data_IF_794935998660
#
_entry.id   IF_794935998660
#
_cell.length_a   1.000
_cell.length_b   1.000
_cell.length_c   1.000
_cell.angle_alpha   90.00
_cell.angle_beta   90.00
_cell.angle_gamma   90.00
#
_symmetry.space_group_name_H-M   'P 1'
#
loop_
_entity.id
_entity.type
_entity.pdbx_description
1 polymer ?
#
# COMPACT_ATOMS: atom_id res chain seq x y z
N UNK A 1 -2.93 34.85 17.99
CA UNK A 1 -2.05 33.69 18.10
C UNK A 1 -3.00 32.42 18.19
N UNK A 2 -3.08 31.87 16.57
CA UNK A 2 -3.31 31.04 16.62
C UNK A 2 -2.90 29.37 17.07
N UNK A 3 -3.99 28.90 18.03
CA UNK A 3 -3.46 27.68 18.94
C UNK A 3 -3.22 26.69 17.63
N UNK A 4 -2.30 26.18 17.72
CA UNK A 4 -1.88 24.72 16.91
C UNK A 4 -2.65 23.82 17.70
N UNK A 5 -3.54 23.35 17.03
CA UNK A 5 -4.56 22.14 17.76
C UNK A 5 -3.44 21.00 16.88
N UNK A 6 -3.07 20.55 17.54
CA UNK A 6 -1.96 18.73 17.63
C UNK A 6 -3.39 18.15 17.78
N UNK A 7 -4.03 17.94 16.35
CA UNK A 7 -4.69 16.58 15.82
C UNK A 7 -4.02 15.11 16.34
N UNK A 8 -4.24 14.61 17.24
CA UNK A 8 -3.99 13.37 17.56
C UNK A 8 -4.13 12.82 16.45
N UNK A 9 -3.29 11.72 16.29
CA UNK A 9 -3.12 10.62 15.37
C UNK A 9 -4.20 10.04 15.81
N UNK A 10 -5.39 9.93 15.42
CA UNK A 10 -6.73 8.92 15.40
C UNK A 10 -5.82 7.69 15.23
N UNK A 11 -6.04 6.91 15.73
CA UNK A 11 -5.92 5.16 15.97
C UNK A 11 -6.57 4.79 14.94
N UNK A 12 -5.66 3.96 14.33
CA UNK A 12 -6.17 3.70 13.07
C UNK A 12 -7.33 2.44 13.19
N UNK A 13 -8.65 2.71 12.87
CA UNK A 13 -9.37 1.30 12.90
C UNK A 13 -9.46 0.37 11.63
N UNK A 14 -9.82 -0.40 12.38
CA UNK A 14 -9.18 -1.98 11.03
C UNK A 14 -11.04 -2.58 10.78
N UNK A 15 -11.16 -2.51 9.62
CA UNK A 15 -12.44 -4.03 9.08
C UNK A 15 -12.24 -4.59 8.38
N UNK A 16 -12.90 -6.11 8.69
CA UNK A 16 -12.67 -7.16 7.97
C UNK A 16 -10.89 -7.36 7.46
N UNK A 17 -11.00 -8.67 7.04
CA UNK A 17 -9.41 -9.01 6.34
C UNK A 17 -9.63 -8.40 4.67
N UNK A 18 -8.50 -7.69 4.16
CA UNK A 18 -8.48 -7.62 3.04
C UNK A 18 -7.28 -8.71 2.20
N UNK A 19 -8.19 -9.86 1.59
CA UNK A 19 -7.67 -10.79 0.70
C UNK A 19 -6.91 -10.11 -0.47
N UNK A 20 -6.34 -11.71 -1.24
CA UNK A 20 -5.76 -11.54 -2.50
C UNK A 20 -6.44 -11.28 -3.33
N UNK A 21 -8.01 -11.57 -3.35
CA UNK A 21 -9.05 -11.12 -4.56
C UNK A 21 -9.37 -9.62 -4.32
N UNK A 22 -9.28 -8.83 -2.97
CA UNK A 22 -9.69 -7.69 -3.12
C UNK A 22 -8.57 -7.03 -3.70
N UNK A 23 -7.10 -7.18 -3.07
CA UNK A 23 -6.07 -6.51 -3.57
C UNK A 23 -6.34 -6.94 -5.19
N UNK A 24 -6.66 -7.52 -6.09
CA UNK A 24 -6.34 -7.97 -7.08
C UNK A 24 -7.46 -6.53 -7.90
N UNK A 25 -8.87 -6.44 -6.95
CA UNK A 25 -10.24 -5.62 -7.73
C UNK A 25 -9.54 -4.17 -7.45
N UNK A 26 -9.43 -4.00 -6.36
CA UNK A 26 -9.54 -2.63 -5.96
C UNK A 26 -7.95 -1.83 -5.93
N UNK A 27 -7.08 -2.48 -5.59
CA UNK A 27 -5.82 -1.97 -6.21
C UNK A 27 -4.95 -1.05 -6.74
N UNK A 28 -4.51 0.09 -6.93
CA UNK A 28 -4.14 0.77 -8.25
C UNK A 28 -2.73 0.27 -7.86
N UNK A 29 -2.14 0.75 -6.52
CA UNK A 29 -0.78 0.15 -5.99
C UNK A 29 -0.40 -0.71 -4.70
N UNK A 30 0.33 -0.98 -4.33
CA UNK A 30 0.50 -2.04 -3.07
C UNK A 30 1.93 -1.01 -2.31
N UNK A 31 2.18 -0.96 -1.47
CA UNK A 31 3.49 -0.61 -0.73
C UNK A 31 3.69 -2.05 0.23
N UNK A 32 5.07 -2.41 -0.34
CA UNK A 32 5.44 -3.48 0.97
C UNK A 32 6.60 -3.48 1.87
N UNK A 33 6.85 -3.79 3.07
CA UNK A 33 7.46 -2.97 4.16
C UNK A 33 9.00 -2.86 4.04
N UNK A 34 9.05 -3.33 2.99
CA UNK A 34 10.90 -3.07 1.81
C UNK A 34 10.63 -2.00 1.31
N UNK A 35 9.93 -1.38 1.27
CA UNK A 35 9.32 0.51 0.34
C UNK A 35 9.08 0.53 -0.55
N UNK A 36 9.51 -1.14 -1.20
CA UNK A 36 8.69 -0.88 -2.78
C UNK A 36 7.67 -1.00 -3.10
N UNK A 37 7.54 0.01 -3.88
CA UNK A 37 5.83 0.76 -4.75
C UNK A 37 5.50 -0.09 -5.72
N UNK A 38 4.50 -1.04 -5.80
CA UNK A 38 3.64 -2.33 -7.02
C UNK A 38 3.00 -1.44 -7.43
N UNK A 39 2.54 -1.41 -9.14
CA UNK A 39 1.70 -1.06 -9.45
C UNK A 39 0.54 -2.33 -9.73
N UNK A 40 -0.60 -2.56 -10.34
CA UNK A 40 -1.79 -3.33 -10.15
C UNK A 40 -1.59 -3.75 -12.10
N UNK A 41 -1.09 -4.39 -12.78
CA UNK A 41 -0.46 -4.34 -13.86
C UNK A 41 -2.20 -5.83 -14.51
N UNK A 42 -3.22 -5.99 -13.70
CA UNK A 42 -4.39 -6.72 -14.07
C UNK A 42 -4.06 -8.10 -13.65
N UNK A 43 -4.79 -8.95 -13.57
CA UNK A 43 -4.76 -10.50 -13.65
C UNK A 43 -3.92 -11.18 -12.70
N UNK A 44 -3.67 -10.24 -11.40
CA UNK A 44 -3.03 -10.43 -10.69
C UNK A 44 -1.73 -10.34 -10.81
N UNK A 45 -1.03 -10.02 -11.53
CA UNK A 45 0.48 -9.19 -11.28
C UNK A 45 0.76 -7.81 -10.99
N UNK A 46 1.56 -7.67 -10.58
CA UNK A 46 2.00 -6.25 -9.71
C UNK A 46 3.28 -6.28 -10.67
N UNK A 47 3.73 -4.54 -11.26
CA UNK A 47 5.08 -4.19 -11.65
C UNK A 47 5.57 -3.41 -10.63
N UNK A 48 6.97 -3.32 -10.43
CA UNK A 48 7.52 -2.71 -9.58
C UNK A 48 9.21 -2.06 -10.42
N UNK A 49 8.91 -0.52 -10.39
CA UNK A 49 10.18 0.11 -11.15
C UNK A 49 11.16 0.38 -10.40
N UNK A 50 12.21 0.12 -10.34
CA UNK A 50 13.19 0.47 -9.44
C UNK A 50 14.70 1.28 -10.46
N UNK A 51 14.87 2.29 -10.12
CA UNK A 51 16.37 3.11 -10.98
C UNK A 51 17.44 2.59 -10.22
N UNK A 52 18.33 2.12 -10.75
CA UNK A 52 19.44 1.92 -9.73
C UNK A 52 20.66 2.98 -9.62
N UNK A 53 21.79 2.44 -8.78
CA UNK A 53 22.66 3.82 -8.74
C UNK A 53 23.25 4.12 -10.20
N UNK A 54 23.13 3.90 -10.99
CA UNK A 54 24.10 3.67 -11.89
C UNK A 54 22.67 4.70 -13.13
N UNK A 55 21.74 5.04 -12.95
CA UNK A 55 20.71 4.98 -13.58
C UNK A 55 20.07 4.66 -14.29
N UNK A 56 20.09 3.25 -14.20
CA UNK A 56 19.95 1.73 -15.44
C UNK A 56 17.95 1.78 -14.31
N UNK A 57 16.88 1.58 -15.19
CA UNK A 57 16.18 1.45 -15.25
C UNK A 57 15.85 -0.08 -14.90
N UNK A 58 15.23 -0.82 -13.70
CA UNK A 58 14.80 -2.40 -13.99
C UNK A 58 13.18 -2.37 -13.83
N UNK A 59 12.46 -3.28 -14.36
CA UNK A 59 11.35 -3.58 -14.02
C UNK A 59 10.88 -5.00 -13.80
N UNK A 60 10.69 -5.37 -12.43
CA UNK A 60 9.91 -6.65 -11.71
C UNK A 60 8.18 -6.87 -12.13
N UNK A 61 7.87 -7.79 -13.06
CA UNK A 61 7.01 -8.12 -12.89
C UNK A 61 6.46 -9.10 -12.06
N UNK A 62 5.63 -9.68 -11.05
CA UNK A 62 5.22 -10.80 -10.34
C UNK A 62 3.93 -10.66 -9.75
N UNK A 63 3.57 -12.18 -9.47
CA UNK A 63 2.20 -12.56 -9.17
C UNK A 63 2.19 -11.95 -7.89
N UNK A 64 0.86 -11.35 -7.40
CA UNK A 64 0.58 -10.67 -5.83
C UNK A 64 0.39 -12.11 -5.43
N UNK A 65 0.65 -13.58 -5.33
CA UNK A 65 0.97 -13.98 -4.22
C UNK A 65 2.56 -14.23 -3.53
N UNK A 66 3.03 -13.72 -4.47
CA UNK A 66 4.90 -13.58 -4.03
C UNK A 66 5.26 -12.63 -3.48
N UNK A 67 4.21 -11.49 -3.10
CA UNK A 67 4.27 -10.16 -2.39
C UNK A 67 3.26 -10.17 -1.42
N UNK A 68 2.32 -10.52 -1.83
CA UNK A 68 1.17 -10.54 -0.66
C UNK A 68 1.71 -10.51 0.90
N UNK A 69 2.23 -11.38 1.36
CA UNK A 69 2.30 -10.98 2.77
C UNK A 69 3.49 -10.55 2.98
N UNK A 70 4.15 -9.45 1.91
CA UNK A 70 5.02 -8.56 2.62
C UNK A 70 4.30 -7.01 2.24
N UNK A 71 3.21 -7.25 2.14
CA UNK A 71 2.36 -5.72 1.83
C UNK A 71 2.00 -5.15 2.89
N UNK A 72 2.51 -3.68 2.46
CA UNK A 72 2.29 -2.96 3.64
C UNK A 72 1.10 -2.19 3.76
N UNK A 73 0.95 -1.65 3.21
CA UNK A 73 -0.25 -0.79 2.42
C UNK A 73 -0.90 -1.03 0.87
N UNK A 74 -2.12 -0.83 0.95
CA UNK A 74 -2.72 -1.32 -0.63
C UNK A 74 -3.67 0.78 -0.37
N UNK A 75 -3.20 0.53 -2.04
CA UNK A 75 -4.02 2.14 -2.38
C UNK A 75 -4.64 1.75 -3.32
N UNK A 76 -6.28 2.38 -3.60
CA UNK A 76 -7.34 2.39 -4.15
C UNK A 76 -7.18 3.85 -5.05
N UNK A 77 -6.88 3.74 -6.10
CA UNK A 77 -6.30 5.45 -6.53
C UNK A 77 -5.37 6.33 -5.62
N UNK A 78 -5.75 7.31 -4.79
CA UNK A 78 -5.16 7.80 -4.43
C UNK A 78 -5.02 7.26 -2.41
N UNK A 79 -6.15 6.80 -2.54
CA UNK A 79 -6.65 5.92 -0.78
C UNK A 79 -5.98 4.99 -0.32
N UNK A 80 -5.65 5.17 0.32
CA UNK A 80 -4.77 4.10 1.73
C UNK A 80 -6.19 3.19 1.95
N UNK A 81 -6.80 2.20 1.94
CA UNK A 81 -7.74 1.98 1.60
C UNK A 81 -7.58 -0.03 2.50
N UNK A 82 -6.37 -0.32 2.77
CA UNK A 82 -5.92 -1.44 3.11
C UNK A 82 -4.65 -1.63 3.84
N UNK A 83 -4.43 -1.53 5.11
CA UNK A 83 -2.65 -1.74 5.75
C UNK A 83 -2.29 -2.75 6.58
N UNK A 84 -1.72 -3.14 6.76
CA UNK A 84 -1.04 -4.21 6.98
C UNK A 84 -0.21 -3.32 8.86
N UNK A 85 -0.17 -3.56 9.53
CA UNK A 85 1.05 -2.90 10.52
C UNK A 85 2.12 -3.64 11.06
N UNK A 86 2.08 -4.82 11.27
CA UNK A 86 3.52 -5.88 11.24
C UNK A 86 3.27 -7.15 10.09
N UNK A 87 4.39 -7.20 9.67
CA UNK A 87 4.74 -8.45 8.39
C UNK A 87 3.75 -9.80 8.86
N UNK A 88 3.75 -9.95 9.99
CA UNK A 88 3.00 -11.27 10.94
C UNK A 88 1.38 -10.88 10.98
N UNK A 89 1.01 -10.16 10.46
CA UNK A 89 -0.61 -9.54 10.91
C UNK A 89 -1.23 -9.70 9.60
N UNK A 90 -2.21 -9.84 9.78
CA UNK A 90 -3.31 -9.94 8.23
C UNK A 90 -3.59 -8.50 8.16
N UNK A 91 -3.74 -8.36 6.70
CA UNK A 91 -4.04 -7.53 5.75
C UNK A 91 -5.53 -6.79 6.05
N UNK A 92 -5.73 -5.88 6.43
CA UNK A 92 -7.06 -5.38 7.00
C UNK A 92 -7.31 -3.98 6.33
N UNK A 93 -8.49 -4.18 5.87
CA UNK A 93 -9.06 -2.89 5.15
C UNK A 93 -9.21 -1.26 6.60
N UNK A 94 -9.24 -0.38 6.34
CA UNK A 94 -9.05 0.47 7.13
C UNK A 94 -11.19 0.96 6.88
N UNK A 95 -11.41 1.07 8.15
CA UNK A 95 -12.87 2.10 8.65
C UNK A 95 -12.35 3.29 8.07
N UNK A 96 -11.45 3.91 7.72
CA UNK A 96 -11.48 5.45 7.47
C UNK A 96 -10.31 5.66 6.67
N UNK A 97 -10.92 5.30 5.07
CA UNK A 97 -9.20 5.25 4.21
C UNK A 97 -8.73 6.82 4.41
N UNK A 98 -7.83 6.71 3.93
CA UNK A 98 -6.31 8.40 3.76
C UNK A 98 -5.78 8.13 2.61
N UNK A 99 -5.84 9.67 2.02
CA UNK A 99 -4.64 10.38 1.20
C UNK A 99 -3.36 10.19 1.35
N UNK A 100 -2.60 9.35 0.61
CA UNK A 100 -1.21 9.49 0.92
C UNK A 100 -1.03 11.25 0.79
N UNK A 101 -0.69 11.85 1.53
CA UNK A 101 0.05 13.17 1.40
C UNK A 101 1.50 12.98 0.65
N UNK A 102 1.51 13.09 -0.59
CA UNK A 102 2.57 13.15 -1.18
C UNK A 102 3.56 14.72 -0.36
N UNK A 103 4.74 14.37 0.27
CA UNK A 103 5.37 15.12 0.60
C UNK A 103 6.21 16.14 -0.92
N UNK A 104 5.89 17.29 -1.15
CA UNK A 104 6.23 17.81 -2.47
C UNK A 104 7.83 18.09 -1.73
#
# INVERSE_FOLDING_TARGET
MGKVVHRRKEKLQYRGNCTQFDVIKQATTVRTFDKRIWSNHGEGYFVCITEDQNGSIRSEVVQLAKIYRNIQTVVAKNLVIARRNHPNWALRFLVNPYVIRHRK
#
